data_IF_059474069159
#
_entry.id   IF_059474069159
#
_cell.length_a   1.000
_cell.length_b   1.000
_cell.length_c   1.000
_cell.angle_alpha   90.00
_cell.angle_beta   90.00
_cell.angle_gamma   90.00
#
_symmetry.space_group_name_H-M   'P 1'
#
loop_
_entity.id
_entity.type
_entity.pdbx_description
1 polymer ?
#
# COMPACT_ATOMS: atom_id res chain seq x y z
N UNK A 1 13.03 1.53 6.40
CA UNK A 1 12.03 0.86 5.32
C UNK A 1 11.35 0.70 6.35
N UNK A 2 10.00 1.19 5.99
CA UNK A 2 8.93 0.81 7.37
C UNK A 2 7.70 0.09 6.78
N UNK A 3 6.87 -0.85 7.79
CA UNK A 3 6.06 -1.59 7.61
C UNK A 3 4.63 -1.30 8.42
N UNK A 4 3.70 -1.28 7.66
CA UNK A 4 2.06 -1.52 8.18
C UNK A 4 1.49 -2.63 8.06
N UNK A 5 0.71 -2.95 8.84
CA UNK A 5 -0.31 -4.23 8.66
C UNK A 5 -1.51 -2.94 8.88
N UNK A 6 -2.50 -3.21 7.93
CA UNK A 6 -3.25 -3.00 8.30
C UNK A 6 -4.71 -4.36 8.28
N UNK A 7 -5.35 -4.52 9.19
CA UNK A 7 -6.50 -5.26 9.52
C UNK A 7 -7.64 -4.52 9.56
N UNK A 8 -8.26 -4.95 8.01
CA UNK A 8 -9.61 -4.41 7.93
C UNK A 8 -10.23 -4.46 8.51
N UNK A 9 -10.91 -5.26 9.49
CA UNK A 9 -11.75 -5.19 10.54
C UNK A 9 -11.46 -4.38 11.95
N UNK A 10 -10.19 -4.42 12.48
CA UNK A 10 -10.09 -3.55 13.15
C UNK A 10 -10.10 -1.82 12.80
N UNK A 11 -9.39 -1.73 11.51
CA UNK A 11 -9.08 -0.04 10.97
C UNK A 11 -9.76 0.26 10.33
N UNK A 12 -11.23 -0.07 9.68
CA UNK A 12 -12.07 0.39 9.21
C UNK A 12 -12.31 1.50 7.95
N UNK A 13 -12.06 2.54 9.73
CA UNK A 13 -11.74 4.09 9.30
C UNK A 13 -10.74 4.22 8.54
N UNK A 14 -9.87 3.99 8.22
CA UNK A 14 -8.39 3.85 7.90
C UNK A 14 -8.76 3.46 6.19
N UNK A 15 -9.30 2.51 5.75
CA UNK A 15 -9.98 2.05 4.71
C UNK A 15 -10.84 3.36 3.78
N UNK A 16 -11.69 3.41 4.32
CA UNK A 16 -12.62 4.74 3.96
C UNK A 16 -13.85 3.58 3.51
N UNK A 17 -13.99 4.19 1.77
CA UNK A 17 -14.97 3.77 0.92
C UNK A 17 -13.65 2.72 -0.08
N UNK A 18 -13.40 1.91 0.73
CA UNK A 18 -11.43 1.35 -0.36
C UNK A 18 -12.66 -0.20 0.04
N UNK A 19 -13.10 -1.08 -1.36
CA UNK A 19 -13.68 -2.30 -0.95
C UNK A 19 -12.25 -3.04 -1.55
N UNK A 20 -12.22 -3.88 -0.80
CA UNK A 20 -10.76 -4.88 -0.04
C UNK A 20 -11.45 -6.54 -0.34
N UNK A 21 -11.70 -6.79 -1.68
CA UNK A 21 -12.13 -8.13 -1.98
C UNK A 21 -11.14 -9.37 -1.65
N UNK A 22 -9.87 -8.86 -1.86
CA UNK A 22 -8.72 -9.53 -2.22
C UNK A 22 -7.46 -9.77 -1.28
N UNK A 23 -7.19 -10.86 -0.55
CA UNK A 23 -6.23 -10.81 0.58
C UNK A 23 -4.57 -11.80 0.14
N UNK A 24 -3.25 -11.51 0.32
CA UNK A 24 -3.26 -10.16 1.11
C UNK A 24 -3.09 -8.84 -0.30
N UNK A 25 -4.08 -7.67 0.24
CA UNK A 25 -3.43 -6.72 -0.98
C UNK A 25 -2.13 -5.70 0.08
N UNK A 26 -1.57 -5.11 -1.40
CA UNK A 26 -0.49 -4.65 -0.88
C UNK A 26 -1.07 -3.03 -1.38
N UNK A 27 -0.08 -2.18 -0.22
CA UNK A 27 0.17 -0.72 -0.94
C UNK A 27 1.89 -0.51 -0.84
N UNK A 28 2.42 0.09 -1.95
CA UNK A 28 3.92 0.07 -1.67
C UNK A 28 4.04 1.69 -2.17
N UNK A 29 5.04 2.20 -1.42
CA UNK A 29 5.40 3.93 -1.35
C UNK A 29 6.71 3.89 -1.54
N UNK A 30 6.74 4.71 -2.73
CA UNK A 30 8.44 5.41 -3.20
C UNK A 30 8.66 6.54 -1.89
N UNK A 31 9.72 6.84 -1.28
CA UNK A 31 10.36 8.02 -0.48
C UNK A 31 8.92 7.87 0.53
N UNK A 32 8.09 7.00 1.09
CA UNK A 32 7.12 7.00 2.06
C UNK A 32 5.77 8.04 1.55
N UNK A 33 6.12 8.76 0.49
CA UNK A 33 4.98 9.79 -0.07
C UNK A 33 4.61 9.76 -1.51
N UNK A 34 5.02 8.79 -2.49
CA UNK A 34 3.86 8.76 -3.38
C UNK A 34 3.73 7.40 -3.35
N UNK A 35 1.96 6.57 -3.61
CA UNK A 35 1.95 5.58 -3.92
C UNK A 35 2.43 4.79 -5.28
N UNK A 36 3.52 3.89 -5.67
CA UNK A 36 3.57 3.04 -6.66
C UNK A 36 2.86 1.89 -7.10
N UNK A 37 2.17 1.16 -6.11
CA UNK A 37 1.39 0.06 -6.34
C UNK A 37 0.66 -0.02 -5.03
N UNK A 38 -0.83 -0.78 -5.60
CA UNK A 38 -1.81 -0.86 -4.82
C UNK A 38 -2.09 -2.20 -5.34
N UNK A 39 -2.97 -3.17 -4.72
CA UNK A 39 -3.19 -4.54 -5.46
C UNK A 39 -3.08 -5.32 -4.33
N UNK A 40 -3.77 -6.94 -5.13
CA UNK A 40 -2.89 -8.23 -4.46
C UNK A 40 -1.98 -8.40 -4.74
N UNK A 41 -1.15 -8.86 -3.87
CA UNK A 41 0.07 -10.26 -4.15
C UNK A 41 -0.50 -11.40 -3.52
N UNK A 42 -0.26 -12.46 -4.14
CA UNK A 42 -0.33 -13.84 -3.19
C UNK A 42 0.98 -13.87 -2.71
N UNK A 43 0.91 -14.42 -1.77
CA UNK A 43 2.71 -14.96 -0.76
C UNK A 43 3.68 -15.71 -1.32
N UNK A 44 4.62 -14.53 -2.04
CA UNK A 44 5.10 -15.06 -3.11
C UNK A 44 6.54 -13.78 -2.91
N UNK A 45 7.28 -14.11 -2.16
CA UNK A 45 8.60 -13.18 -1.62
C UNK A 45 9.95 -12.36 -2.85
N UNK A 46 9.43 -13.48 -4.16
CA UNK A 46 10.51 -13.59 -5.12
C UNK A 46 9.83 -11.99 -5.88
N UNK A 47 9.04 -11.97 -5.84
CA UNK A 47 7.87 -11.04 -6.41
C UNK A 47 8.25 -9.86 -5.83
N UNK A 48 7.44 -9.53 -4.39
CA UNK A 48 7.63 -8.61 -3.80
C UNK A 48 9.24 -8.08 -3.52
N UNK A 49 9.82 -9.02 -3.30
CA UNK A 49 11.47 -8.14 -3.29
C UNK A 49 11.74 -7.55 -4.64
N UNK A 50 11.66 -8.12 -5.91
CA UNK A 50 11.70 -7.67 -7.24
C UNK A 50 10.70 -6.48 -7.36
N UNK A 51 10.02 -5.90 -6.74
CA UNK A 51 8.77 -4.82 -7.00
C UNK A 51 9.37 -3.36 -5.76
N UNK A 52 9.72 -4.07 -4.62
CA UNK A 52 10.41 -3.17 -4.09
C UNK A 52 12.18 -2.70 -4.90
N UNK A 53 12.46 -3.62 -5.74
CA UNK A 53 13.52 -3.30 -6.09
C UNK A 53 13.58 -2.20 -7.17
N UNK A 54 12.84 -2.43 -7.88
CA UNK A 54 11.87 -1.71 -9.19
C UNK A 54 11.24 -0.32 -9.08
N UNK A 55 11.24 -0.04 -7.34
CA UNK A 55 10.25 1.22 -7.38
C UNK A 55 10.90 2.38 -7.64
N UNK A 56 12.10 2.75 -7.82
CA UNK A 56 12.87 3.70 -8.62
C UNK A 56 12.14 4.34 -10.16
N UNK A 57 11.09 4.10 -10.73
CA UNK A 57 10.49 4.57 -11.86
C UNK A 57 9.26 5.12 -11.43
N UNK A 58 9.48 6.42 -11.76
CA UNK A 58 7.85 7.12 -11.34
C UNK A 58 6.41 5.91 -11.76
N UNK A 59 5.95 6.14 -11.53
CA UNK A 59 4.32 5.07 -11.48
C UNK A 59 3.82 6.11 -11.30
N UNK A 60 2.51 6.16 -12.50
CA UNK A 60 1.16 7.47 -12.27
C UNK A 60 0.76 6.36 -10.96
N UNK A 61 0.52 7.39 -10.09
CA UNK A 61 -0.29 7.10 -8.45
C UNK A 61 -1.47 7.08 -9.15
N UNK A 62 -2.55 5.69 -8.54
CA UNK A 62 -3.72 5.45 -8.12
C UNK A 62 -4.09 6.38 -7.59
N UNK A 63 -5.17 7.41 -7.40
CA UNK A 63 -5.58 8.17 -6.39
C UNK A 63 -6.47 7.76 -5.13
N UNK A 64 -6.72 6.68 -5.21
CA UNK A 64 -7.35 5.80 -3.88
C UNK A 64 -5.92 5.25 -3.53
N UNK A 65 -4.64 5.14 -3.76
CA UNK A 65 -3.64 4.54 -3.36
C UNK A 65 -3.12 5.31 -2.74
N UNK A 66 -3.14 6.51 -3.23
CA UNK A 66 -2.29 7.71 -2.29
C UNK A 66 -3.30 8.61 -1.17
N UNK A 67 -4.31 8.45 -1.33
CA UNK A 67 -5.35 9.03 -0.26
C UNK A 67 -5.14 7.63 0.91
N UNK A 68 -5.09 6.21 0.73
CA UNK A 68 -4.83 5.80 2.00
C UNK A 68 -3.68 5.63 2.36
N UNK A 69 -2.50 5.93 1.57
CA UNK A 69 -0.97 6.29 2.28
C UNK A 69 -1.36 7.45 2.95
N UNK A 70 -1.50 8.85 2.34
CA UNK A 70 -1.65 9.92 3.83
C UNK A 70 -2.36 9.74 4.97
N UNK A 71 -4.21 8.98 4.63
CA UNK A 71 -4.70 8.58 5.80
C UNK A 71 -3.41 7.59 6.96
N UNK A 72 -2.98 5.97 6.35
CA UNK A 72 -1.77 5.58 7.16
C UNK A 72 -0.70 6.44 7.88
N UNK A 73 -0.37 6.93 7.00
CA UNK A 73 0.87 8.59 7.36
C UNK A 73 0.81 9.42 8.59
N UNK A 74 -0.99 9.71 8.35
CA UNK A 74 -1.46 10.77 9.63
C UNK A 74 -1.63 9.84 10.40
N UNK A 75 -2.50 8.44 10.45
CA UNK A 75 -2.93 7.84 11.72
C UNK A 75 -1.34 7.14 12.60
N UNK A 76 -0.60 6.72 12.08
CA UNK A 76 0.80 6.52 12.44
C UNK A 76 2.18 7.22 12.39
N UNK A 77 2.47 8.66 12.55
CA UNK A 77 3.06 9.58 12.32
C UNK A 77 3.44 9.72 13.85
#
# INVERSE_FOLDING_TARGET
MRFVWLDVEDEADLLGDLDIETFPTLLLAADGRRASFFGPLPPQPGVLARMLTSMAAPATADPQAQALLERVRAAHA
#
